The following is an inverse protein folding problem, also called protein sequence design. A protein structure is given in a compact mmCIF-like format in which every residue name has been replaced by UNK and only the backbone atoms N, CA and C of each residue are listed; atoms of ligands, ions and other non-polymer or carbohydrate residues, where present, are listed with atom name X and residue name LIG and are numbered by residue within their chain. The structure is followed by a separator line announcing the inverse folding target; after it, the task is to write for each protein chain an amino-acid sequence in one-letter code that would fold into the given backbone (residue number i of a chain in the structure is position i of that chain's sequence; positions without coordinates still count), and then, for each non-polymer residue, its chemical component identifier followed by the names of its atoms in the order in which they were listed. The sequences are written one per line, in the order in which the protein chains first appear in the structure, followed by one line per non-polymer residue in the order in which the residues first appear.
data_IF_783870228125
#
_entry.id   IF_783870228125
#
_cell.length_a   1.000
_cell.length_b   1.000
_cell.length_c   1.000
_cell.angle_alpha   90.00
_cell.angle_beta   90.00
_cell.angle_gamma   90.00
#
_symmetry.space_group_name_H-M   'P 1'
#
loop_
_entity.id
_entity.type
_entity.pdbx_description
1 polymer ?
#
# COMPACT_ATOMS: atom_id res chain seq x y z
N UNK A 1 -15.56 15.93 11.40
CA UNK A 1 -15.34 14.60 11.00
C UNK A 1 -16.79 14.75 9.76
N UNK A 2 -16.19 14.19 8.77
CA UNK A 2 -17.04 14.47 7.55
C UNK A 2 -18.42 13.18 7.60
N UNK A 3 -19.30 13.46 7.66
CA UNK A 3 -20.32 12.34 7.27
C UNK A 3 -20.43 11.76 5.91
N UNK A 4 -19.49 11.02 5.25
CA UNK A 4 -19.70 10.31 3.75
C UNK A 4 -20.88 10.24 3.33
N UNK A 5 -21.83 9.83 4.30
CA UNK A 5 -23.03 8.86 4.26
C UNK A 5 -24.46 9.36 4.75
N UNK A 6 -25.70 9.56 4.06
CA UNK A 6 -26.82 10.34 3.95
C UNK A 6 -27.48 9.15 4.91
N UNK A 7 -28.39 9.31 6.40
CA UNK A 7 -28.91 8.14 7.22
C UNK A 7 -29.56 7.23 6.75
N UNK A 8 -28.92 6.12 7.41
CA UNK A 8 -29.07 4.60 7.01
C UNK A 8 -28.25 3.87 6.58
N UNK A 9 -27.23 3.75 7.49
CA UNK A 9 -26.10 3.18 7.22
C UNK A 9 -26.27 1.60 8.10
N UNK A 10 -26.47 0.74 7.85
CA UNK A 10 -26.60 -1.03 8.09
C UNK A 10 -25.30 -0.98 9.28
N UNK A 11 -25.43 -1.32 10.88
CA UNK A 11 -24.31 -1.37 11.73
C UNK A 11 -23.13 -1.39 11.60
N UNK A 12 -22.98 -3.13 10.35
CA UNK A 12 -21.73 -3.53 9.91
C UNK A 12 -21.32 -2.65 9.22
N UNK A 13 -21.80 -1.52 8.39
CA UNK A 13 -21.02 -1.18 7.44
C UNK A 13 -19.78 0.37 8.01
N UNK A 14 -18.33 0.05 7.44
CA UNK A 14 -17.19 1.16 7.89
C UNK A 14 -16.65 1.80 6.88
N UNK A 15 -16.77 2.48 6.55
CA UNK A 15 -15.91 3.27 5.65
C UNK A 15 -14.72 3.52 6.49
N UNK A 16 -13.41 3.36 5.54
CA UNK A 16 -12.17 4.12 5.91
C UNK A 16 -11.46 4.07 4.92
N UNK A 17 -10.95 5.61 4.95
CA UNK A 17 -9.50 6.14 4.23
C UNK A 17 -8.23 5.97 4.39
N UNK A 18 -7.42 4.83 3.16
CA UNK A 18 -6.39 5.31 3.20
C UNK A 18 -5.89 6.97 3.05
N UNK A 19 -4.99 7.37 4.03
CA UNK A 19 -4.23 8.60 3.18
C UNK A 19 -3.51 8.80 1.97
N UNK A 20 -4.32 8.82 0.90
CA UNK A 20 -4.10 9.68 -0.18
C UNK A 20 -4.03 8.45 -1.31
N UNK A 21 -3.83 6.89 -0.67
CA UNK A 21 -3.86 5.94 -1.53
C UNK A 21 -3.36 4.65 -0.49
N UNK A 22 -4.34 3.39 -1.03
CA UNK A 22 -3.91 2.46 -0.36
C UNK A 22 -2.49 2.01 -0.11
N UNK A 23 -1.63 2.52 -1.48
CA UNK A 23 -0.26 1.85 -1.16
C UNK A 23 1.02 2.49 -0.01
N UNK A 24 0.62 4.11 0.49
CA UNK A 24 0.44 4.04 2.15
C UNK A 24 0.71 2.90 2.73
N UNK A 25 -0.31 2.32 3.17
CA UNK A 25 -0.61 1.22 3.89
C UNK A 25 0.18 -0.02 3.73
N UNK A 26 0.76 0.14 2.29
CA UNK A 26 1.51 -1.06 1.73
C UNK A 26 3.16 -1.01 2.19
N UNK A 27 3.67 -0.02 2.18
CA UNK A 27 4.57 0.76 2.61
C UNK A 27 4.87 1.45 4.36
N UNK A 28 4.18 1.05 4.95
CA UNK A 28 4.18 0.89 6.46
C UNK A 28 4.72 -0.66 6.94
N UNK A 29 4.06 -1.28 5.85
CA UNK A 29 5.13 -2.69 6.18
C UNK A 29 6.34 -2.68 5.64
N UNK A 30 7.47 -1.70 5.76
CA UNK A 30 8.40 -1.26 5.47
C UNK A 30 9.59 -2.80 5.27
N UNK A 31 9.64 -3.52 6.35
CA UNK A 31 10.45 -5.00 6.40
C UNK A 31 9.41 -6.05 4.88
N UNK A 32 8.51 -5.80 5.25
CA UNK A 32 8.19 -6.83 4.07
C UNK A 32 7.92 -6.21 3.05
N UNK A 33 7.68 -4.97 2.47
CA UNK A 33 8.00 -4.54 1.19
C UNK A 33 9.35 -4.65 0.97
N UNK A 34 10.17 -3.87 1.56
CA UNK A 34 11.61 -3.99 1.04
C UNK A 34 12.22 -5.28 0.42
N UNK A 35 11.88 -6.60 1.19
CA UNK A 35 12.20 -7.79 0.82
C UNK A 35 11.21 -8.56 -0.26
N UNK A 36 9.76 -8.25 -0.32
CA UNK A 36 9.19 -8.35 -1.56
C UNK A 36 9.57 -7.84 -2.66
N UNK A 37 10.29 -6.59 -2.91
CA UNK A 37 10.94 -5.67 -4.16
C UNK A 37 12.45 -6.16 -3.86
N UNK A 38 12.78 -7.13 -3.10
CA UNK A 38 14.13 -7.24 -3.14
C UNK A 38 15.09 -5.98 -2.93
N UNK A 39 14.81 -4.93 -2.44
CA UNK A 39 16.08 -3.93 -1.94
C UNK A 39 15.85 -3.77 -0.73
N UNK A 40 17.11 -2.71 -0.27
CA UNK A 40 17.52 -2.57 0.81
C UNK A 40 16.17 -1.62 1.97
N UNK A 41 15.52 -2.26 2.99
CA UNK A 41 14.45 -1.28 4.01
C UNK A 41 14.64 -0.05 3.92
N UNK A 42 15.93 0.65 3.92
CA UNK A 42 16.14 2.02 4.13
C UNK A 42 15.76 2.89 2.60
N UNK A 43 15.74 2.24 1.73
CA UNK A 43 14.87 2.85 0.59
C UNK A 43 12.92 3.34 1.40
N UNK A 44 12.63 2.34 1.67
CA UNK A 44 11.18 2.62 2.16
C UNK A 44 10.80 3.72 2.69
N UNK A 45 10.46 5.18 2.49
CA UNK A 45 9.92 5.90 3.72
C UNK A 45 9.26 5.23 4.86
N UNK A 46 10.15 6.01 6.44
CA UNK A 46 9.57 5.51 7.32
C UNK A 46 8.48 6.17 7.35
N UNK A 47 7.64 7.21 6.49
CA UNK A 47 6.17 8.28 6.97
C UNK A 47 5.80 7.88 5.93
N UNK A 48 4.85 6.66 5.68
CA UNK A 48 4.39 6.55 4.51
C UNK A 48 3.50 7.47 4.06
N UNK A 49 2.13 7.75 5.03
CA UNK A 49 1.34 7.88 5.37
C UNK A 49 1.52 9.78 4.34
N UNK A 50 2.67 10.06 4.83
CA UNK A 50 3.05 11.83 4.31
C UNK A 50 3.70 11.42 3.20
N UNK A 51 3.89 10.94 2.28
CA UNK A 51 4.22 10.67 0.61
C UNK A 51 3.01 10.98 -0.27
N UNK A 52 3.48 12.27 -0.91
CA UNK A 52 2.72 12.25 -1.99
C UNK A 52 2.16 12.01 -3.04
N UNK A 53 2.81 10.98 -3.53
CA UNK A 53 1.88 9.98 -4.65
C UNK A 53 2.32 8.80 -4.49
N UNK A 54 1.65 7.99 -3.51
CA UNK A 54 2.32 6.77 -2.85
C UNK A 54 2.10 5.51 -4.28
N UNK A 55 1.65 5.86 -4.90
CA UNK A 55 1.64 4.86 -6.06
C UNK A 55 2.92 5.22 -7.20
N UNK A 56 3.02 5.90 -7.41
CA UNK A 56 4.57 6.22 -8.32
C UNK A 56 5.76 6.07 -7.21
N UNK A 57 5.49 6.18 -6.10
CA UNK A 57 6.75 5.99 -5.15
C UNK A 57 6.72 4.07 -5.21
N UNK A 58 6.25 3.44 -5.43
CA UNK A 58 6.30 1.90 -5.09
C UNK A 58 6.63 1.38 -6.21
N UNK A 59 6.32 1.87 -7.14
CA UNK A 59 6.89 2.21 -9.01
C UNK A 59 8.30 3.04 -9.01
N UNK A 60 8.93 3.77 -7.86
CA UNK A 60 9.56 4.29 -8.25
C UNK A 60 10.82 3.27 -6.94
N UNK A 61 10.33 2.50 -5.94
CA UNK A 61 11.51 1.70 -4.92
C UNK A 61 11.41 0.44 -6.10
N UNK A 62 10.29 -0.25 -6.85
CA UNK A 62 10.26 -1.44 -7.90
C UNK A 62 11.57 -1.20 -8.87
N UNK A 63 11.99 -0.01 -9.46
CA UNK A 63 12.88 0.37 -10.18
C UNK A 63 14.22 0.28 -9.46
N UNK A 64 14.84 0.32 -8.55
CA UNK A 64 15.66 0.28 -7.73
C UNK A 64 15.54 -1.41 -7.43
N UNK A 65 14.77 -2.45 -7.71
CA UNK A 65 14.80 -3.87 -7.25
C UNK A 65 16.06 -4.51 -7.75
N UNK A 66 16.43 -5.25 -7.71
CA UNK A 66 17.48 -6.49 -8.04
C UNK A 66 16.72 -7.58 -8.38
N UNK A 67 15.30 -7.56 -8.12
CA UNK A 67 15.19 -8.47 -9.27
C UNK A 67 14.24 -7.93 -10.77
N UNK A 68 14.61 -8.57 -11.94
CA UNK A 68 14.28 -8.12 -12.84
C UNK A 68 12.80 -8.51 -13.05
N UNK A 69 12.32 -9.45 -12.49
CA UNK A 69 10.86 -10.03 -12.38
C UNK A 69 9.72 -8.88 -11.79
N UNK A 70 10.82 -8.28 -10.22
CA UNK A 70 9.81 -7.09 -9.63
C UNK A 70 10.00 -5.96 -10.82
N UNK A 71 10.88 -5.59 -11.71
CA UNK A 71 10.70 -4.44 -12.48
C UNK A 71 9.99 -4.92 -13.47
N UNK A 72 9.75 -5.92 -14.21
CA UNK A 72 9.22 -6.08 -15.40
C UNK A 72 7.95 -6.11 -15.00
N UNK A 73 7.78 -6.29 -14.21
CA UNK A 73 6.28 -6.44 -13.88
C UNK A 73 5.65 -5.18 -13.12
N UNK A 74 6.33 -4.22 -12.17
CA UNK A 74 5.66 -3.11 -11.82
C UNK A 74 6.38 -1.76 -12.49
N UNK A 75 7.65 -1.90 -13.64
CA UNK A 75 7.79 -0.76 -14.02
C UNK A 75 7.33 -0.91 -15.27
N UNK A 76 6.54 0.65 -15.50
CA UNK A 76 6.23 1.28 -16.87
C UNK A 76 7.62 0.91 -18.11
N UNK A 77 7.19 0.31 -19.44
CA UNK A 77 7.86 0.52 -20.02
C UNK A 77 8.08 1.92 -20.81
N UNK A 78 9.17 2.58 -21.33
CA UNK A 78 9.67 4.26 -21.13
C UNK A 78 8.47 4.04 -22.65
N UNK A 79 8.03 3.32 -23.58
CA UNK A 79 7.23 3.83 -24.76
C UNK A 79 5.94 3.68 -24.51
N UNK A 80 4.93 2.76 -23.31
CA UNK A 80 3.97 2.68 -22.90
C UNK A 80 3.46 3.83 -22.19
N UNK A 81 3.84 5.01 -22.32
CA UNK A 81 3.31 6.36 -21.39
C UNK A 81 2.24 5.62 -20.45
N UNK A 82 2.32 4.69 -19.49
CA UNK A 82 1.69 4.30 -18.45
C UNK A 82 2.36 4.86 -16.83
N UNK A 83 1.38 5.12 -16.02
CA UNK A 83 2.51 5.31 -14.53
C UNK A 83 2.69 3.57 -14.15
N UNK A 84 2.01 2.53 -14.45
CA UNK A 84 2.57 1.65 -13.92
C UNK A 84 2.69 0.26 -15.21
N UNK A 85 3.65 -0.38 -14.63
CA UNK A 85 4.07 -1.63 -15.38
C UNK A 85 3.05 -2.26 -15.33
N UNK A 86 2.65 -3.17 -16.20
CA UNK A 86 1.22 -4.09 -16.66
C UNK A 86 0.85 -5.29 -15.95
N UNK A 87 2.28 -5.58 -14.85
CA UNK A 87 2.44 -7.10 -13.70
C UNK A 87 1.53 -5.87 -12.18
N UNK A 88 1.77 -4.72 -12.22
CA UNK A 88 1.63 -4.08 -11.00
C UNK A 88 0.54 -4.41 -9.92
N UNK A 89 -0.48 -4.14 -10.63
CA UNK A 89 -1.76 -5.28 -9.98
C UNK A 89 -1.60 -6.44 -9.21
N UNK A 90 -1.23 -7.47 -9.91
CA UNK A 90 -0.88 -8.50 -9.65
C UNK A 90 0.03 -8.63 -8.47
N UNK A 91 1.28 -8.36 -8.88
CA UNK A 91 2.18 -8.03 -8.01
C UNK A 91 2.32 -7.34 -6.58
N UNK A 92 1.29 -6.24 -6.60
CA UNK A 92 0.21 -5.64 -4.95
C UNK A 92 -0.48 -6.85 -4.39
N UNK A 93 -1.44 -7.63 -5.16
CA UNK A 93 -2.35 -8.55 -4.75
C UNK A 93 -1.31 -9.81 -3.97
N UNK A 94 -0.41 -10.22 -4.73
CA UNK A 94 0.44 -11.12 -4.11
C UNK A 94 1.55 -10.85 -2.96
N UNK A 95 1.82 -9.58 -2.79
CA UNK A 95 2.29 -9.14 -1.61
C UNK A 95 0.97 -8.73 -1.03
N UNK A 96 -0.15 -8.36 -0.73
CA UNK A 96 -1.13 -8.16 0.48
C UNK A 96 -1.38 -9.57 0.66
N UNK A 97 -1.97 -10.44 0.25
CA UNK A 97 -2.01 -11.92 0.22
C UNK A 97 -1.46 -12.83 1.21
N UNK A 98 0.51 -13.01 1.00
CA UNK A 98 1.07 -13.63 1.51
C UNK A 98 2.11 -13.37 2.12
N UNK A 99 2.40 -11.68 1.85
CA UNK A 99 3.66 -11.15 2.81
C UNK A 99 3.53 -10.13 3.75
N UNK A 100 2.19 -9.36 3.55
CA UNK A 100 1.90 -8.26 4.25
C UNK A 100 1.56 -8.60 5.37
N UNK A 101 1.69 -7.23 6.31
CA UNK A 101 1.10 -8.02 7.56
C UNK A 101 0.79 -6.50 8.17
N UNK A 102 -1.00 -6.51 8.44
CA UNK A 102 -1.96 -5.02 9.05
C UNK A 102 -1.55 -4.64 9.93
N UNK A 103 -1.40 -5.69 11.42
CA UNK A 103 -1.02 -5.60 12.63
C UNK A 103 0.22 -4.21 12.59
N UNK A 104 1.52 -5.08 11.68
CA UNK A 104 2.77 -4.85 11.30
C UNK A 104 2.78 -3.02 11.25
N UNK A 105 2.37 -2.77 9.90
CA UNK A 105 1.56 -1.75 8.92
C UNK A 105 1.33 -0.96 10.10
N UNK A 106 0.16 -1.00 10.83
CA UNK A 106 -0.77 0.03 11.73
C UNK A 106 0.47 0.58 12.37
N UNK A 107 1.58 0.21 12.89
CA UNK A 107 2.48 0.66 14.16
C UNK A 107 2.84 2.45 13.05
N UNK A 108 3.16 2.11 11.77
CA UNK A 108 3.50 3.18 11.16
C UNK A 108 2.06 4.05 9.72
N UNK A 109 1.37 3.41 10.38
CA UNK A 109 0.29 4.05 9.47
C UNK A 109 -1.19 4.23 10.37
N UNK A 110 -1.40 5.59 10.84
CA UNK A 110 -2.46 5.75 11.90
C UNK A 110 -3.74 5.69 10.98
N UNK A 111 -3.87 6.02 10.07
CA UNK A 111 -5.04 5.76 9.12
C UNK A 111 -5.62 4.29 9.35
N UNK A 112 -4.97 3.56 8.79
CA UNK A 112 -4.27 1.94 8.90
C UNK A 112 -5.03 0.79 10.24
N UNK A 113 -4.30 1.56 11.63
CA UNK A 113 -4.61 1.68 12.84
C UNK A 113 -6.25 1.72 13.58
N UNK A 114 -6.68 3.01 12.80
CA UNK A 114 -8.34 3.37 13.09
C UNK A 114 -8.89 2.64 12.05
N UNK A 115 -8.51 1.86 11.11
CA UNK A 115 -9.23 0.86 10.25
C UNK A 115 -9.48 -0.34 11.11
N UNK A 116 -8.04 -0.95 11.18
CA UNK A 116 -8.48 -2.35 12.55
C UNK A 116 -8.97 -2.17 13.45
N UNK A 117 -8.94 -0.82 14.49
CA UNK A 117 -9.79 -0.83 15.29
C UNK A 117 -11.08 -0.83 15.35
N UNK A 118 -11.91 -0.73 13.68
CA UNK A 118 -13.27 -0.17 13.49
C UNK A 118 -13.83 -1.79 12.69
N UNK A 119 -12.73 -2.62 12.62
CA UNK A 119 -13.02 -3.89 11.84
C UNK A 119 -13.32 -4.69 13.02
N UNK A 120 -12.46 -4.66 14.42
CA UNK A 120 -12.44 -5.39 15.50
C UNK A 120 -13.89 -5.59 16.19
N UNK A 121 -14.19 -3.89 16.23
CA UNK A 121 -15.55 -3.77 16.72
C UNK A 121 -16.82 -4.66 16.22
N UNK A 122 -16.88 -5.30 15.01
CA UNK A 122 -17.73 -5.89 14.23
C UNK A 122 -17.52 -7.79 14.39
N UNK A 123 -16.82 -7.89 15.77
CA UNK A 123 -16.67 -9.69 15.55
C UNK A 123 -16.50 -9.58 17.20
#
# INVERSE_FOLDING_TARGET
MIRAFPDGQSPGLHVCIAVRAVEAWFMADRGALARYLSIPQGKIPARPEEVDDPKQTIVNLAHQSRSSVVKDAVVPSERSGRPVGPGYTATMIEFVQDKWRPVRASQAAPSLARALARCRVLG
#
